data_IF_993167525578
#
_entry.id   IF_993167525578
#
_cell.length_a   1.000
_cell.length_b   1.000
_cell.length_c   1.000
_cell.angle_alpha   90.00
_cell.angle_beta   90.00
_cell.angle_gamma   90.00
#
_symmetry.space_group_name_H-M   'P 1'
#
loop_
_entity.id
_entity.type
_entity.pdbx_description
1 polymer ?
#
# COMPACT_ATOMS: atom_id res chain seq x y z
N UNK A 1 -35.42 5.43 -14.83
CA UNK A 1 -36.54 6.73 -15.23
C UNK A 1 -36.95 6.85 -13.37
N UNK A 2 -36.77 6.28 -12.41
CA UNK A 2 -36.91 6.47 -11.19
C UNK A 2 -36.30 6.60 -9.95
N UNK A 3 -34.99 6.98 -10.50
CA UNK A 3 -33.77 7.23 -9.22
C UNK A 3 -32.74 8.34 -9.96
N UNK A 4 -33.34 9.59 -10.30
CA UNK A 4 -32.62 10.56 -11.36
C UNK A 4 -31.36 10.77 -10.08
N UNK A 5 -31.75 11.25 -8.92
CA UNK A 5 -30.68 11.37 -8.19
C UNK A 5 -29.41 10.90 -8.17
N UNK A 6 -29.67 9.61 -8.61
CA UNK A 6 -28.54 8.16 -8.40
C UNK A 6 -27.87 8.55 -9.93
N UNK A 7 -28.72 8.43 -10.54
CA UNK A 7 -28.48 9.15 -12.51
C UNK A 7 -27.55 9.89 -13.19
N UNK A 8 -28.25 10.89 -12.10
CA UNK A 8 -26.85 12.45 -12.27
C UNK A 8 -25.38 12.15 -11.52
N UNK A 9 -25.55 10.80 -10.76
CA UNK A 9 -23.92 10.76 -10.47
C UNK A 9 -22.99 10.34 -11.40
N UNK A 10 -23.37 9.91 -12.37
CA UNK A 10 -22.60 9.45 -13.42
C UNK A 10 -22.48 10.62 -14.36
N UNK A 11 -21.50 10.17 -14.88
CA UNK A 11 -20.94 11.25 -16.33
C UNK A 11 -21.29 10.28 -17.61
N UNK A 12 -21.21 10.69 -18.49
CA UNK A 12 -21.57 10.15 -20.16
C UNK A 12 -20.66 9.37 -20.49
N UNK A 13 -18.97 9.67 -20.08
CA UNK A 13 -18.39 8.47 -20.07
C UNK A 13 -18.41 7.36 -18.82
N UNK A 14 -18.76 7.16 -17.71
CA UNK A 14 -19.50 6.30 -16.98
C UNK A 14 -20.58 5.23 -17.59
N UNK A 15 -21.34 6.14 -18.41
CA UNK A 15 -22.37 5.09 -18.55
C UNK A 15 -21.84 4.10 -19.84
N UNK A 16 -20.69 4.15 -20.20
CA UNK A 16 -20.02 3.20 -21.10
C UNK A 16 -20.06 1.86 -20.33
N UNK A 17 -19.64 2.04 -19.06
CA UNK A 17 -19.49 0.61 -18.10
C UNK A 17 -20.93 -0.03 -17.67
N UNK A 18 -21.79 1.55 -17.63
CA UNK A 18 -23.13 0.86 -16.69
C UNK A 18 -24.17 0.64 -17.88
N UNK A 19 -23.60 0.53 -19.20
CA UNK A 19 -25.08 0.08 -20.13
C UNK A 19 -24.29 -1.33 -20.78
N UNK A 20 -25.24 -2.04 -21.21
CA UNK A 20 -24.93 -3.18 -22.17
C UNK A 20 -25.03 -2.68 -23.33
N UNK A 21 -23.97 -4.09 -24.14
CA UNK A 21 -24.43 -3.32 -25.37
C UNK A 21 -25.58 -3.48 -26.31
N UNK A 22 -26.77 -3.46 -25.86
CA UNK A 22 -28.14 -3.01 -26.19
C UNK A 22 -28.21 -1.41 -25.55
N UNK A 23 -27.40 -1.13 -24.96
CA UNK A 23 -28.28 0.37 -24.12
C UNK A 23 -28.99 0.35 -23.19
N UNK A 24 -29.40 -1.24 -22.54
CA UNK A 24 -30.13 -1.02 -21.47
C UNK A 24 -29.13 -1.51 -19.75
N UNK A 25 -29.55 -0.60 -18.85
CA UNK A 25 -29.05 -0.77 -17.46
C UNK A 25 -29.72 -1.81 -16.48
N UNK A 26 -28.86 -3.35 -16.59
CA UNK A 26 -29.51 -4.41 -15.64
C UNK A 26 -29.00 -4.75 -14.45
N UNK A 27 -28.01 -3.34 -14.01
CA UNK A 27 -27.54 -3.44 -12.39
C UNK A 27 -27.24 -1.72 -12.22
N UNK A 28 -27.14 -1.41 -10.95
CA UNK A 28 -26.80 -0.46 -10.45
C UNK A 28 -25.19 -0.60 -10.45
N UNK A 29 -24.53 0.45 -11.30
CA UNK A 29 -23.54 1.25 -11.26
C UNK A 29 -22.88 1.68 -9.67
N UNK A 30 -21.57 1.83 -9.21
CA UNK A 30 -21.07 1.64 -8.41
C UNK A 30 -20.37 2.89 -8.17
N UNK A 31 -20.82 4.24 -7.85
CA UNK A 31 -19.68 5.19 -8.01
C UNK A 31 -19.08 6.15 -6.57
N UNK A 32 -17.45 5.82 -6.89
CA UNK A 32 -17.02 6.05 -5.72
C UNK A 32 -16.76 7.40 -6.22
N UNK A 33 -17.46 8.17 -5.43
CA UNK A 33 -16.65 10.09 -4.91
C UNK A 33 -15.32 10.41 -4.15
N UNK A 34 -15.04 9.53 -3.25
CA UNK A 34 -13.41 9.36 -2.65
C UNK A 34 -12.71 8.14 -3.28
N UNK A 35 -11.54 9.47 -4.33
CA UNK A 35 -10.30 8.89 -5.03
C UNK A 35 -9.35 8.03 -3.76
N UNK A 36 -9.76 7.79 -2.41
CA UNK A 36 -8.97 7.70 -1.62
C UNK A 36 -8.53 5.64 -2.07
N UNK A 37 -7.18 6.35 -2.26
CA UNK A 37 -6.56 4.83 -3.00
C UNK A 37 -5.89 4.44 -1.98
N UNK A 38 -5.30 3.30 -2.63
CA UNK A 38 -4.31 2.23 -1.50
C UNK A 38 -3.36 3.56 -0.85
N UNK A 39 -3.15 3.20 0.22
CA UNK A 39 -1.62 4.44 0.86
C UNK A 39 -0.61 3.40 1.78
N UNK A 40 0.80 4.16 1.48
CA UNK A 40 1.36 3.75 2.47
C UNK A 40 1.21 4.00 4.06
N UNK A 41 1.25 3.07 4.81
CA UNK A 41 1.25 4.11 6.30
C UNK A 41 2.23 3.19 7.05
N UNK A 42 2.61 3.97 7.69
CA UNK A 42 3.93 3.94 8.74
C UNK A 42 3.57 4.07 9.80
N UNK A 43 3.89 3.17 11.04
CA UNK A 43 4.35 3.73 12.47
C UNK A 43 4.94 5.12 12.64
N UNK A 44 4.53 6.23 13.09
CA UNK A 44 5.14 7.35 13.46
C UNK A 44 5.64 7.11 14.81
N UNK A 45 4.78 6.86 15.56
CA UNK A 45 5.81 6.42 17.00
C UNK A 45 7.10 5.44 17.08
N UNK A 46 7.14 4.46 16.45
CA UNK A 46 8.31 4.15 16.21
C UNK A 46 9.86 5.19 15.06
N UNK A 47 8.84 5.95 14.52
CA UNK A 47 9.79 7.11 14.03
C UNK A 47 10.63 7.76 15.69
N UNK A 48 9.88 8.40 16.30
CA UNK A 48 9.84 8.95 17.01
C UNK A 48 10.90 8.01 18.22
N UNK A 49 10.70 7.01 18.72
CA UNK A 49 11.02 5.84 19.52
C UNK A 49 12.25 6.18 19.12
N UNK A 50 12.54 5.45 17.78
CA UNK A 50 14.08 5.57 17.31
C UNK A 50 14.80 6.85 16.65
N UNK A 51 14.04 8.08 17.04
CA UNK A 51 14.78 9.34 16.52
C UNK A 51 14.96 9.56 14.85
N UNK A 52 13.97 9.07 14.60
CA UNK A 52 14.56 8.38 12.56
C UNK A 52 13.56 9.69 12.50
N UNK A 53 13.59 10.37 10.88
CA UNK A 53 12.51 11.56 10.33
C UNK A 53 11.32 10.38 9.45
N UNK A 54 10.51 10.70 9.22
CA UNK A 54 9.96 10.49 7.87
C UNK A 54 10.14 10.38 6.49
N UNK A 55 10.90 9.10 6.43
CA UNK A 55 11.04 8.87 5.00
C UNK A 55 10.77 9.22 3.57
N UNK A 56 11.25 10.24 2.53
CA UNK A 56 10.85 10.48 1.37
C UNK A 56 11.24 9.13 0.21
N UNK A 57 12.66 9.41 0.50
CA UNK A 57 13.00 8.39 -0.99
C UNK A 57 13.15 6.46 -0.92
N UNK A 58 13.14 6.10 -1.19
CA UNK A 58 13.27 4.45 -1.65
C UNK A 58 14.41 4.14 -0.66
N UNK A 59 15.78 5.01 -0.90
CA UNK A 59 16.35 4.55 0.12
C UNK A 59 16.70 4.70 1.60
N UNK A 60 15.67 6.23 2.22
CA UNK A 60 15.40 6.19 3.42
C UNK A 60 14.55 5.44 3.72
N UNK A 61 13.32 5.00 2.85
CA UNK A 61 12.29 3.84 3.11
C UNK A 61 13.43 2.69 3.60
N UNK A 62 14.14 2.46 2.88
CA UNK A 62 15.06 1.15 3.43
C UNK A 62 15.65 1.33 4.78
N UNK A 63 16.41 2.40 4.58
CA UNK A 63 17.01 2.44 5.63
C UNK A 63 16.21 2.68 7.06
N UNK A 64 14.74 3.28 7.12
CA UNK A 64 14.29 3.42 8.15
C UNK A 64 13.77 1.83 8.51
N UNK A 65 13.53 0.79 7.47
CA UNK A 65 12.98 -0.45 7.44
C UNK A 65 13.72 -1.50 8.57
N UNK A 66 15.30 -1.22 7.47
CA UNK A 66 16.22 -2.01 8.66
C UNK A 66 16.34 -1.69 9.97
N UNK A 67 16.54 -0.07 10.29
CA UNK A 67 15.84 0.54 11.76
C UNK A 67 15.24 -0.13 12.70
N UNK A 68 14.00 -0.17 12.29
CA UNK A 68 12.57 -1.18 12.67
C UNK A 68 12.96 -2.50 12.97
N UNK A 69 13.75 -3.30 11.95
CA UNK A 69 13.75 -4.24 12.40
C UNK A 69 15.39 -4.75 13.16
N UNK A 70 15.97 -3.78 13.11
CA UNK A 70 17.38 -4.10 13.99
C UNK A 70 17.49 -3.70 15.43
N UNK A 71 16.35 -3.09 15.68
CA UNK A 71 16.39 -1.78 16.65
C UNK A 71 14.79 -2.56 17.21
N UNK A 72 14.40 -2.15 19.16
CA UNK A 72 13.48 -2.56 19.57
C UNK A 72 12.68 -1.05 19.06
N UNK A 73 11.66 -0.95 18.14
CA UNK A 73 11.14 -0.09 17.89
C UNK A 73 9.85 -0.02 18.21
N UNK A 74 9.16 -1.07 18.52
CA UNK A 74 8.15 -0.83 19.41
C UNK A 74 8.52 -0.85 20.73
N UNK A 75 9.71 -0.26 21.36
CA UNK A 75 9.66 -0.23 23.07
C UNK A 75 9.35 -1.21 24.12
N UNK A 76 8.89 -2.33 23.65
CA UNK A 76 8.66 -3.74 24.08
C UNK A 76 9.53 -4.25 25.20
N UNK A 77 11.02 -4.07 24.38
CA UNK A 77 12.02 -4.97 24.63
C UNK A 77 12.54 -6.22 24.32
N UNK A 78 12.03 -6.11 23.06
CA UNK A 78 12.31 -7.55 22.39
C UNK A 78 12.22 -6.59 20.83
N UNK A 79 14.01 -7.12 20.29
CA UNK A 79 14.27 -6.98 19.28
C UNK A 79 13.93 -7.43 17.77
N UNK A 80 13.27 -8.51 18.13
CA UNK A 80 13.29 -9.63 17.31
C UNK A 80 11.64 -10.11 16.68
N UNK A 81 10.43 -9.52 17.50
CA UNK A 81 9.32 -9.41 17.06
C UNK A 81 9.18 -8.39 15.57
N UNK A 82 9.44 -7.43 15.53
CA UNK A 82 9.49 -6.38 14.31
C UNK A 82 9.24 -6.67 12.91
N UNK A 83 8.02 -6.47 12.62
CA UNK A 83 8.07 -6.60 10.81
C UNK A 83 7.37 -5.41 10.51
N UNK A 84 8.69 -5.00 9.67
CA UNK A 84 9.03 -3.72 9.09
C UNK A 84 7.81 -3.55 8.10
N UNK A 85 7.72 -4.23 7.10
CA UNK A 85 6.88 -4.22 6.26
C UNK A 85 5.81 -5.41 5.93
N UNK A 86 4.68 -5.28 6.12
CA UNK A 86 3.58 -6.57 5.64
C UNK A 86 2.71 -5.35 5.01
N UNK A 87 2.30 -6.41 3.72
CA UNK A 87 1.36 -6.29 2.81
C UNK A 87 0.47 -7.66 2.63
N UNK A 88 -0.51 -7.10 2.20
CA UNK A 88 -1.16 -8.81 2.18
C UNK A 88 -0.90 -8.61 0.38
N UNK A 89 -1.37 -10.25 -0.43
CA UNK A 89 -0.69 -10.66 -1.53
C UNK A 89 -1.85 -10.06 -2.68
N UNK A 90 -2.55 -9.73 -2.50
CA UNK A 90 -3.84 -8.39 -3.17
C UNK A 90 -3.00 -6.96 -3.40
N UNK A 91 -2.27 -6.71 -2.72
CA UNK A 91 -2.10 -5.04 -2.75
C UNK A 91 -0.41 -5.20 -3.48
N UNK A 92 0.22 -6.65 -3.34
CA UNK A 92 1.61 -6.77 -3.33
C UNK A 92 2.29 -5.89 -4.55
N UNK A 93 1.40 -5.95 -5.94
CA UNK A 93 1.88 -5.40 -7.06
C UNK A 93 1.62 -3.79 -7.03
N UNK A 94 0.46 -3.36 -5.99
CA UNK A 94 1.30 -1.51 -5.92
C UNK A 94 2.21 -1.19 -5.43
N UNK A 95 3.40 -1.92 -4.47
CA UNK A 95 4.93 -1.10 -4.71
C UNK A 95 5.36 -1.02 -6.24
N UNK A 96 4.70 -1.62 -7.18
CA UNK A 96 5.20 -1.34 -8.60
C UNK A 96 5.54 -0.17 -9.28
N UNK A 97 4.39 0.70 -8.79
CA UNK A 97 4.35 2.26 -8.56
C UNK A 97 5.80 2.95 -8.16
N UNK A 98 6.18 2.57 -7.07
CA UNK A 98 7.60 2.92 -6.92
C UNK A 98 8.73 2.57 -7.54
N UNK A 99 8.78 1.47 -8.39
CA UNK A 99 9.31 1.92 -9.47
C UNK A 99 9.21 2.55 -11.18
N UNK A 100 8.30 3.14 -10.62
CA UNK A 100 7.37 3.52 -12.51
C UNK A 100 6.60 3.10 -12.89
N UNK A 101 6.21 1.90 -12.37
CA UNK A 101 5.15 1.25 -13.44
C UNK A 101 4.14 1.54 -13.07
N UNK A 102 3.20 1.85 -13.98
CA UNK A 102 1.55 2.60 -13.40
C UNK A 102 0.77 1.53 -13.93
N UNK A 103 0.90 0.56 -13.43
CA UNK A 103 -0.10 -0.26 -13.58
C UNK A 103 -1.26 -1.13 -12.91
N UNK A 104 -1.70 -2.38 -13.07
CA UNK A 104 -2.98 -2.65 -12.05
C UNK A 104 -2.49 -4.15 -12.19
N UNK A 105 -1.11 -4.45 -11.85
CA UNK A 105 -0.50 -5.61 -11.83
C UNK A 105 -0.34 -6.96 -12.43
N UNK A 106 -1.09 -5.68 -14.10
CA UNK A 106 -0.76 -6.77 -15.24
C UNK A 106 -0.21 -6.02 -16.55
N UNK A 107 -0.79 -4.69 -16.90
CA UNK A 107 -0.50 -4.11 -18.33
C UNK A 107 -0.41 -2.71 -17.40
N UNK A 108 0.68 -1.61 -18.08
CA UNK A 108 1.02 -0.52 -18.24
C UNK A 108 0.76 0.30 -19.72
N UNK A 109 0.59 1.49 -19.44
CA UNK A 109 0.76 2.01 -20.26
C UNK A 109 1.55 3.50 -20.54
N UNK A 110 2.72 2.87 -21.96
CA UNK A 110 3.55 3.64 -21.55
C UNK A 110 3.25 4.44 -23.63
N UNK A 111 3.64 5.58 -23.50
CA UNK A 111 3.52 6.14 -24.76
C UNK A 111 2.02 5.89 -25.49
N UNK A 112 1.09 5.53 -24.89
CA UNK A 112 -0.23 5.25 -25.75
C UNK A 112 0.06 3.56 -26.52
N UNK A 113 0.71 2.90 -25.50
CA UNK A 113 0.55 1.37 -25.54
C UNK A 113 0.59 0.49 -24.75
N UNK A 114 0.06 -0.50 -24.70
CA UNK A 114 -0.41 -1.90 -23.83
C UNK A 114 1.30 -2.23 -23.78
N UNK A 115 2.31 -2.21 -22.80
CA UNK A 115 2.95 -3.15 -22.39
C UNK A 115 2.81 -3.87 -20.88
N UNK A 116 3.07 -5.29 -21.22
CA UNK A 116 2.90 -6.50 -20.02
C UNK A 116 3.94 -6.11 -19.01
N UNK A 117 3.45 -6.05 -17.85
CA UNK A 117 4.50 -5.27 -16.76
C UNK A 117 5.82 -6.43 -16.77
N UNK A 118 5.59 -7.79 -17.14
CA UNK A 118 7.06 -8.87 -17.07
C UNK A 118 7.94 -8.47 -18.20
N UNK A 119 7.58 -7.74 -19.06
CA UNK A 119 8.44 -6.92 -20.17
C UNK A 119 8.53 -6.20 -19.94
N UNK A 120 8.11 -5.52 -19.22
CA UNK A 120 8.61 -3.71 -18.39
C UNK A 120 9.84 -3.50 -18.34
N UNK A 121 11.01 -2.70 -19.24
CA UNK A 121 12.23 -2.74 -18.56
C UNK A 121 12.31 -2.39 -17.19
N UNK A 122 11.03 -1.58 -16.55
CA UNK A 122 11.49 -1.41 -15.15
C UNK A 122 11.36 -2.58 -14.25
N UNK A 123 10.79 -3.40 -14.43
CA UNK A 123 10.03 -4.71 -13.61
C UNK A 123 10.73 -5.58 -13.01
N UNK A 124 12.06 -5.78 -13.63
CA UNK A 124 13.48 -6.31 -13.18
C UNK A 124 13.91 -5.47 -11.78
N UNK A 125 14.13 -4.23 -11.99
CA UNK A 125 13.96 -3.54 -10.44
C UNK A 125 13.16 -3.44 -10.10
N UNK A 126 12.10 -3.75 -9.87
CA UNK A 126 11.00 -4.23 -9.25
C UNK A 126 11.27 -5.44 -8.18
N UNK A 127 11.22 -6.62 -8.82
CA UNK A 127 11.40 -7.88 -8.50
C UNK A 127 12.50 -8.02 -7.65
N UNK A 128 13.91 -7.10 -8.42
CA UNK A 128 15.54 -6.86 -7.26
C UNK A 128 15.08 -6.44 -5.95
N UNK A 129 14.26 -5.57 -6.37
CA UNK A 129 13.99 -4.38 -5.18
C UNK A 129 13.21 -5.17 -3.78
N UNK A 130 12.26 -6.30 -4.47
CA UNK A 130 11.27 -6.85 -3.20
C UNK A 130 12.05 -8.13 -3.11
N UNK A 131 12.86 -8.97 -3.79
CA UNK A 131 13.91 -9.58 -3.52
C UNK A 131 14.96 -9.46 -2.48
N UNK A 132 15.60 -7.60 -2.49
CA UNK A 132 16.58 -7.55 -1.21
C UNK A 132 15.66 -7.25 -0.04
N UNK A 133 14.43 -6.94 0.17
CA UNK A 133 13.73 -6.86 1.45
C UNK A 133 13.52 -8.19 1.67
N UNK A 134 13.05 -8.52 0.99
CA UNK A 134 12.55 -10.36 1.49
C UNK A 134 14.33 -11.10 2.17
N UNK A 135 14.81 -10.84 1.64
CA UNK A 135 16.29 -11.36 2.22
C UNK A 135 16.50 -11.07 3.15
N UNK A 136 16.41 -9.43 2.93
CA UNK A 136 16.77 -8.91 4.49
C UNK A 136 15.74 -8.93 5.86
N UNK A 137 14.73 -9.97 5.14
CA UNK A 137 13.62 -9.74 6.28
C UNK A 137 12.66 -9.00 6.44
N UNK A 138 13.46 -7.93 5.51
CA UNK A 138 12.04 -6.54 5.64
C UNK A 138 10.62 -7.02 5.17
N UNK A 139 10.58 -7.52 4.75
CA UNK A 139 9.54 -8.19 3.68
C UNK A 139 8.86 -9.36 4.57
N UNK A 140 7.98 -8.93 4.95
CA UNK A 140 7.20 -9.93 5.79
C UNK A 140 6.87 -11.37 5.19
N UNK A 141 7.67 -12.39 5.85
CA UNK A 141 8.28 -13.81 4.79
C UNK A 141 6.77 -13.85 4.43
N UNK A 142 5.61 -14.20 5.50
CA UNK A 142 4.35 -14.95 4.99
C UNK A 142 3.78 -14.36 3.55
N UNK A 143 4.37 -13.17 3.13
CA UNK A 143 3.92 -11.94 1.96
C UNK A 143 2.30 -12.58 1.07
N UNK A 144 3.00 -13.94 1.10
CA UNK A 144 2.20 -14.53 -0.27
C UNK A 144 1.53 -15.28 -0.06
N UNK A 145 0.72 -15.49 1.26
CA UNK A 145 -0.59 -15.89 1.86
C UNK A 145 -1.24 -14.98 2.84
N UNK A 146 -0.16 -13.72 3.00
CA UNK A 146 -0.52 -12.57 3.97
C UNK A 146 -2.32 -12.08 3.30
N UNK A 147 -3.71 -11.77 3.75
CA UNK A 147 -4.69 -11.28 3.84
C UNK A 147 -4.64 -10.42 4.50
N UNK A 148 -5.99 -9.48 4.22
CA UNK A 148 -6.14 -8.10 5.24
C UNK A 148 -6.66 -8.59 6.48
N UNK A 149 -7.32 -10.01 6.72
CA UNK A 149 -7.10 -10.11 8.20
C UNK A 149 -6.04 -10.58 9.15
N UNK A 150 -5.11 -11.30 8.31
CA UNK A 150 -3.91 -11.70 8.91
C UNK A 150 -2.52 -10.23 9.33
N UNK A 151 -2.88 -9.28 8.13
CA UNK A 151 -2.40 -8.06 8.46
C UNK A 151 -3.13 -6.76 9.58
N UNK A 152 -4.71 -7.45 10.19
CA UNK A 152 -4.97 -6.88 10.76
C UNK A 152 -4.62 -7.30 12.33
N UNK A 153 -4.13 -8.47 12.34
CA UNK A 153 -3.57 -9.43 13.36
C UNK A 153 -2.14 -8.88 13.75
N UNK A 154 -1.40 -8.75 12.74
CA UNK A 154 -0.38 -8.47 13.01
C UNK A 154 -0.03 -7.03 13.65
N UNK A 155 -0.65 -6.31 12.81
CA UNK A 155 -0.85 -4.61 13.24
C UNK A 155 -1.40 -4.27 14.83
N UNK A 156 -2.43 -5.11 15.29
CA UNK A 156 -2.87 -5.42 16.75
C UNK A 156 -1.99 -6.06 17.56
N UNK A 157 -1.27 -6.90 16.91
CA UNK A 157 -0.17 -7.50 18.19
C UNK A 157 1.05 -6.13 18.15
N UNK A 158 0.72 -4.77 17.46
CA UNK A 158 2.23 -4.19 18.13
C UNK A 158 3.54 -4.32 17.35
N UNK A 159 3.15 -5.14 16.37
CA UNK A 159 4.76 -5.58 15.58
C UNK A 159 4.67 -5.48 13.92
N UNK A 160 3.64 -4.08 13.79
CA UNK A 160 4.38 -4.12 12.43
C UNK A 160 4.59 -2.84 12.33
N UNK A 161 5.09 -2.14 11.40
CA UNK A 161 5.84 -1.30 11.00
C UNK A 161 5.14 -0.07 9.91
N UNK A 162 5.34 -0.87 8.84
CA UNK A 162 4.45 -0.29 7.38
C UNK A 162 3.29 -1.24 6.70
N UNK A 163 3.17 -0.83 6.39
CA UNK A 163 1.62 -1.45 5.85
C UNK A 163 1.47 -0.45 4.07
N UNK A 164 0.93 -1.23 2.84
CA UNK A 164 0.08 -0.81 1.99
C UNK A 164 -1.40 -1.19 2.19
N UNK A 165 -2.42 -0.32 2.39
CA UNK A 165 -3.27 -0.90 2.36
C UNK A 165 -4.63 0.44 2.18
N UNK A 166 -5.91 0.38 2.22
CA UNK A 166 -6.97 1.36 1.94
C UNK A 166 -6.35 2.34 3.25
N UNK A 167 -6.03 3.69 3.30
CA UNK A 167 -6.06 4.66 4.01
C UNK A 167 -6.91 4.24 5.20
N UNK A 168 -8.10 3.99 5.66
CA UNK A 168 -8.87 4.12 6.42
C UNK A 168 -8.31 2.41 7.53
N UNK A 169 -7.67 1.90 7.00
CA UNK A 169 -6.91 0.92 7.49
C UNK A 169 -5.70 1.47 8.76
N UNK A 170 -5.10 2.12 8.45
CA UNK A 170 -4.36 3.08 9.46
C UNK A 170 -4.90 3.45 10.64
N UNK A 171 -5.95 3.80 10.64
CA UNK A 171 -6.87 4.42 12.05
C UNK A 171 -7.16 2.78 12.50
N UNK A 172 -7.64 1.83 11.59
CA UNK A 172 -8.01 0.33 12.32
C UNK A 172 -6.74 -0.49 12.78
N UNK A 173 -5.63 -0.20 12.58
CA UNK A 173 -4.70 -0.86 12.90
C UNK A 173 -4.38 0.00 13.71
N UNK A 174 -4.28 1.25 14.15
CA UNK A 174 -3.44 2.13 15.39
C UNK A 174 -4.79 1.85 16.29
N UNK A 175 -5.68 1.75 16.59
CA UNK A 175 -6.80 1.34 17.41
C UNK A 175 -6.47 0.19 17.98
N UNK A 176 -6.32 -1.15 17.18
CA UNK A 176 -5.64 -2.27 17.42
C UNK A 176 -4.56 -2.51 18.14
N UNK A 177 -3.63 -1.69 17.53
CA UNK A 177 -2.28 -2.00 18.65
C UNK A 177 -2.53 -1.17 20.16
N UNK A 178 -3.24 0.25 20.11
CA UNK A 178 -3.43 1.19 21.01
C UNK A 178 -3.97 0.17 22.47
N UNK A 179 -4.78 -0.95 22.12
CA UNK A 179 -5.00 -1.96 23.45
C UNK A 179 -3.25 -2.41 24.13
N UNK A 180 -2.22 -2.57 23.24
CA UNK A 180 -1.03 -3.07 23.75
C UNK A 180 -0.68 -1.48 24.20
N UNK A 181 -0.28 -0.46 23.07
CA UNK A 181 0.53 0.67 23.85
C UNK A 181 -0.20 1.82 22.87
N UNK A 182 -0.47 2.86 23.90
CA UNK A 182 -1.72 3.97 24.33
C UNK A 182 -1.08 4.99 22.95
N UNK A 183 0.24 5.05 22.69
CA UNK A 183 1.04 6.11 21.46
C UNK A 183 0.66 5.05 20.36
N UNK A 184 0.45 4.04 19.96
CA UNK A 184 0.57 3.13 18.63
C UNK A 184 -0.37 4.20 17.79
N UNK A 185 0.59 4.44 16.25
CA UNK A 185 -0.26 5.55 15.40
C UNK A 185 0.35 4.69 14.43
N UNK A 186 -0.26 4.69 13.31
CA UNK A 186 -0.04 4.61 12.13
C UNK A 186 -0.65 6.08 11.33
N UNK A 187 0.08 6.47 10.32
CA UNK A 187 -0.03 7.42 9.49
C UNK A 187 0.13 7.31 8.26
N UNK A 188 -0.73 7.28 7.13
CA UNK A 188 -0.39 7.93 5.73
C UNK A 188 0.76 8.82 5.34
N UNK A 189 1.54 8.48 4.89
CA UNK A 189 2.14 9.26 4.26
C UNK A 189 2.02 9.69 2.70
N UNK A 190 2.81 10.83 2.33
CA UNK A 190 2.74 11.36 0.94
C UNK A 190 3.56 10.50 0.21
N UNK A 191 3.75 10.00 -1.00
CA UNK A 191 4.44 8.99 -2.26
C UNK A 191 5.48 9.33 -2.49
N UNK A 192 5.97 7.82 -2.07
CA UNK A 192 7.48 7.74 -1.85
C UNK A 192 8.31 8.08 -3.36
N UNK A 193 9.33 8.66 -3.68
CA UNK A 193 10.06 9.19 -4.26
C UNK A 193 11.24 7.84 -4.98
N UNK A 194 10.48 6.77 -5.80
CA UNK A 194 11.24 5.63 -6.18
C UNK A 194 12.61 5.68 -6.70
N UNK A 195 13.78 4.66 -6.98
CA UNK A 195 15.01 4.60 -7.04
C UNK A 195 15.31 5.57 -7.74
N UNK A 196 14.60 5.84 -8.94
CA UNK A 196 14.92 6.29 -10.58
C UNK A 196 13.90 7.82 -10.83
N UNK A 197 13.90 8.30 -9.32
CA UNK A 197 13.33 10.00 -9.21
C UNK A 197 11.68 9.88 -9.53
N UNK A 198 10.65 8.96 -9.61
CA UNK A 198 9.64 8.54 -10.32
C UNK A 198 8.74 8.87 -8.94
N UNK A 199 7.99 9.79 -8.74
CA UNK A 199 6.97 9.65 -7.69
C UNK A 199 6.02 8.67 -7.76
N UNK A 200 6.07 7.59 -6.55
CA UNK A 200 5.18 6.33 -6.47
C UNK A 200 3.59 7.02 -6.37
N UNK A 201 2.90 6.51 -6.98
CA UNK A 201 1.49 6.96 -6.37
C UNK A 201 0.89 5.36 -6.50
N UNK A 202 1.04 5.61 -4.87
CA UNK A 202 -0.33 4.73 -4.35
C UNK A 202 -1.45 4.45 -4.73
#
# INVERSE_FOLDING_TARGET
>A
KDCPNFMSMFSDDDMIYVKNQDGEIYGLGFVMDNRAALSTAIRTDWLENLGLDQPTTWDEWVNVWKAFKEQDANGNGDTTDEIPLAISYANFFELESIFGINSNGKFSIEDGKYIYDPENPKYEAFLDGMRELYADGILYKEYITCDDSQLSTIGANNTLGTMVNWAEQAKVLSLGAREIDEDALFSCITPITGPNGDAAIP
#
